data_IF_078023767698
#
_entry.id   IF_078023767698
#
_cell.length_a   1.000
_cell.length_b   1.000
_cell.length_c   1.000
_cell.angle_alpha   90.00
_cell.angle_beta   90.00
_cell.angle_gamma   90.00
#
_symmetry.space_group_name_H-M   'P 1'
#
loop_
_entity.id
_entity.type
_entity.pdbx_description
1 polymer ?
#
# COMPACT_ATOMS: atom_id res chain seq x y z
N UNK A 1 -33.08 -10.79 1.95
CA UNK A 1 -32.15 -9.82 0.93
C UNK A 1 -30.88 -10.54 1.26
N UNK A 2 -30.22 -11.16 -0.02
CA UNK A 2 -29.10 -11.95 -0.36
C UNK A 2 -27.87 -11.67 0.63
N UNK A 3 -27.31 -11.76 1.56
CA UNK A 3 -26.27 -11.24 2.49
C UNK A 3 -24.84 -11.01 1.55
N UNK A 4 -24.76 -11.54 0.23
CA UNK A 4 -23.69 -11.24 -1.06
C UNK A 4 -24.29 -9.71 -1.27
N UNK A 5 -25.33 -9.63 -1.46
CA UNK A 5 -26.09 -8.05 -2.04
C UNK A 5 -25.45 -7.04 -1.35
N UNK A 6 -25.98 -6.95 0.36
CA UNK A 6 -25.76 -5.97 0.97
C UNK A 6 -24.31 -6.04 1.07
N UNK A 7 -23.44 -6.81 1.14
CA UNK A 7 -22.07 -6.47 1.10
C UNK A 7 -21.27 -5.91 -0.06
N UNK A 8 -21.80 -6.46 -1.44
CA UNK A 8 -21.23 -5.60 -2.50
C UNK A 8 -21.82 -4.30 -2.51
N UNK A 9 -23.09 -4.46 -1.73
CA UNK A 9 -23.44 -2.38 -1.84
C UNK A 9 -22.47 -2.00 -0.92
N UNK A 10 -22.48 -1.95 -0.16
CA UNK A 10 -21.71 -1.84 1.04
C UNK A 10 -19.90 -1.74 0.51
N UNK A 11 -19.43 -2.42 0.08
CA UNK A 11 -18.00 -2.35 -0.63
C UNK A 11 -18.35 -1.26 -1.65
N UNK A 12 -19.45 -1.07 -2.82
CA UNK A 12 -19.44 -0.21 -3.56
C UNK A 12 -19.34 1.10 -3.27
N UNK A 13 -20.19 1.61 -1.81
CA UNK A 13 -20.04 2.59 -1.37
C UNK A 13 -18.73 3.01 -0.13
N UNK A 14 -17.81 2.27 -0.33
CA UNK A 14 -16.56 2.60 0.26
C UNK A 14 -17.10 2.50 2.08
N UNK A 15 -18.01 1.84 2.51
CA UNK A 15 -18.66 2.27 3.75
C UNK A 15 -17.33 1.71 4.79
N UNK A 16 -17.05 3.05 5.37
CA UNK A 16 -16.13 2.67 6.54
C UNK A 16 -15.92 1.43 7.57
N UNK A 17 -16.98 1.24 7.76
CA UNK A 17 -17.43 0.20 8.78
C UNK A 17 -16.50 -1.33 8.28
N UNK A 18 -17.32 -1.66 7.33
CA UNK A 18 -17.35 -2.94 6.66
C UNK A 18 -15.34 -3.15 5.84
N UNK A 19 -15.35 -1.32 5.21
CA UNK A 19 -13.61 -1.39 5.33
C UNK A 19 -12.73 -1.41 6.60
N UNK A 20 -13.17 -0.77 7.91
CA UNK A 20 -12.37 -0.63 8.65
C UNK A 20 -12.23 -2.84 9.43
N UNK A 21 -13.32 -3.45 9.35
CA UNK A 21 -13.70 -4.79 9.89
C UNK A 21 -12.84 -5.73 8.94
N UNK A 22 -12.41 -5.33 7.36
CA UNK A 22 -11.81 -6.41 6.49
C UNK A 22 -10.31 -5.90 6.73
N UNK A 23 -9.80 -4.74 7.01
CA UNK A 23 -8.64 -4.57 7.58
C UNK A 23 -8.26 -4.75 9.16
N UNK A 24 -9.36 -4.79 10.12
CA UNK A 24 -8.52 -5.32 11.08
C UNK A 24 -8.53 -6.87 11.51
N UNK A 25 -9.16 -7.43 10.02
CA UNK A 25 -8.78 -8.96 10.43
C UNK A 25 -7.83 -9.10 9.21
N UNK A 26 -6.39 -9.20 9.64
CA UNK A 26 -5.19 -9.92 9.41
C UNK A 26 -5.26 -11.02 9.89
N UNK A 27 -5.51 -12.11 9.54
CA UNK A 27 -5.05 -13.28 10.89
C UNK A 27 -4.01 -13.97 10.41
N UNK A 28 -3.14 -13.71 9.83
CA UNK A 28 -1.77 -13.78 9.31
C UNK A 28 -0.94 -13.22 9.80
N UNK A 29 -0.71 -11.94 10.58
CA UNK A 29 0.09 -10.81 11.53
C UNK A 29 1.02 -12.09 12.02
N UNK A 30 -0.46 -12.11 13.21
CA UNK A 30 0.53 -13.17 14.49
C UNK A 30 0.75 -14.22 14.06
N UNK A 31 0.06 -15.23 12.86
CA UNK A 31 0.84 -16.34 12.18
C UNK A 31 1.77 -16.45 11.48
N UNK A 32 2.31 -15.12 11.31
CA UNK A 32 3.68 -14.65 10.35
C UNK A 32 5.11 -15.07 11.18
N UNK A 33 4.36 -14.65 12.48
CA UNK A 33 5.87 -14.18 13.39
C UNK A 33 6.74 -13.04 13.35
N UNK A 34 6.43 -12.33 11.94
CA UNK A 34 7.02 -11.58 11.95
C UNK A 34 7.01 -10.21 12.71
N UNK A 35 8.14 -9.21 12.96
CA UNK A 35 7.86 -7.76 13.66
C UNK A 35 7.08 -6.99 12.90
N UNK A 36 5.80 -6.48 13.62
CA UNK A 36 4.91 -5.59 12.71
C UNK A 36 5.68 -4.36 11.50
N UNK A 37 6.68 -4.03 11.90
CA UNK A 37 7.43 -3.45 10.32
C UNK A 37 7.56 -3.97 9.53
N UNK A 38 8.69 -4.99 9.84
CA UNK A 38 8.86 -5.65 8.33
C UNK A 38 7.18 -6.78 7.87
N UNK A 39 6.59 -7.35 8.48
CA UNK A 39 5.20 -7.73 8.34
C UNK A 39 4.59 -6.64 7.26
N UNK A 40 4.58 -5.47 7.22
CA UNK A 40 4.44 -4.06 6.38
C UNK A 40 5.13 -3.98 5.21
N UNK A 41 6.14 -3.67 6.16
CA UNK A 41 7.24 -3.77 4.71
C UNK A 41 7.06 -5.09 3.39
N UNK A 42 6.84 -5.80 4.17
CA UNK A 42 6.77 -7.26 3.15
C UNK A 42 5.50 -7.25 2.07
N UNK A 43 4.43 -6.59 3.04
CA UNK A 43 2.93 -6.37 2.39
C UNK A 43 3.14 -5.08 1.33
N UNK A 44 4.12 -4.35 1.44
CA UNK A 44 4.04 -3.27 0.48
C UNK A 44 5.12 -3.71 -0.40
N UNK A 45 6.08 -4.42 -0.33
CA UNK A 45 6.98 -5.46 -1.45
C UNK A 45 5.90 -5.82 -2.25
N UNK A 46 5.14 -6.59 -1.93
CA UNK A 46 4.08 -7.84 -2.24
C UNK A 46 3.06 -6.68 -3.35
N UNK A 47 2.59 -5.71 -2.84
CA UNK A 47 1.60 -4.36 -3.55
C UNK A 47 2.34 -4.19 -4.33
N UNK A 48 3.75 -3.88 -4.55
CA UNK A 48 4.00 -3.56 -5.75
C UNK A 48 4.74 -4.75 -6.79
N UNK A 49 4.85 -5.80 -6.33
CA UNK A 49 4.73 -6.93 -7.39
C UNK A 49 3.39 -7.14 -7.97
N UNK A 50 2.28 -7.17 -7.32
CA UNK A 50 1.18 -7.42 -7.85
C UNK A 50 0.86 -6.43 -8.94
N UNK A 51 0.95 -4.98 -8.59
CA UNK A 51 0.66 -3.59 -8.89
C UNK A 51 -0.48 -3.56 -8.92
N UNK A 52 -0.33 -3.32 -7.22
CA UNK A 52 -1.69 -2.91 -6.86
C UNK A 52 -2.01 -1.53 -7.49
N UNK A 53 -3.42 -0.92 -7.24
CA UNK A 53 -4.45 0.07 -7.18
C UNK A 53 -3.47 1.09 -6.10
N UNK A 54 -4.06 2.15 -6.28
CA UNK A 54 -3.83 3.37 -5.55
C UNK A 54 -4.10 3.70 -4.07
N UNK A 55 -5.42 2.81 -3.72
CA UNK A 55 -5.87 2.77 -2.76
C UNK A 55 -4.78 1.43 -1.76
N UNK A 56 -4.74 0.82 -2.68
CA UNK A 56 -3.84 -0.66 -1.98
C UNK A 56 -2.46 0.12 -1.49
N UNK A 57 -1.59 0.62 -2.14
CA UNK A 57 -0.43 1.53 -1.94
C UNK A 57 -0.53 2.77 -0.75
N UNK A 58 -1.96 3.34 -0.52
CA UNK A 58 -2.06 4.05 0.48
C UNK A 58 -2.43 3.35 1.56
N UNK A 59 -2.83 2.28 2.21
CA UNK A 59 -3.14 1.13 3.14
C UNK A 59 -1.97 0.31 3.31
N UNK A 60 -1.25 -0.03 2.80
CA UNK A 60 0.56 -0.16 2.67
C UNK A 60 1.03 0.74 3.16
N UNK A 61 0.96 1.57 2.87
CA UNK A 61 2.28 2.99 3.22
C UNK A 61 1.77 3.37 4.95
N UNK A 62 0.35 3.56 4.78
CA UNK A 62 -0.21 3.84 6.41
C UNK A 62 0.01 3.02 7.39
N UNK A 63 0.03 1.91 7.40
CA UNK A 63 0.00 0.46 7.90
C UNK A 63 1.93 0.53 8.27
N UNK A 64 2.55 0.48 7.02
CA UNK A 64 3.67 0.85 7.86
C UNK A 64 4.77 1.44 8.48
N UNK A 65 3.73 3.18 8.45
CA UNK A 65 4.21 4.03 8.87
C UNK A 65 3.67 4.40 10.44
N UNK A 66 2.49 3.10 10.62
CA UNK A 66 1.87 2.80 11.98
C UNK A 66 2.57 1.67 12.97
N UNK A 67 3.45 0.81 12.16
CA UNK A 67 4.16 -0.36 12.85
C UNK A 67 5.50 0.64 12.77
N UNK A 68 6.18 2.17 13.14
CA UNK A 68 6.66 2.58 12.93
C UNK A 68 8.27 2.54 11.96
N UNK A 69 7.93 1.81 10.66
CA UNK A 69 8.58 2.36 9.42
C UNK A 69 8.84 3.84 8.94
N UNK A 70 10.14 4.12 8.57
CA UNK A 70 10.70 5.38 8.17
C UNK A 70 10.10 5.77 6.98
N UNK A 71 9.56 6.63 6.24
CA UNK A 71 10.07 7.34 4.79
C UNK A 71 11.06 6.69 4.06
N UNK A 72 12.28 6.53 4.43
CA UNK A 72 13.24 6.32 3.58
C UNK A 72 12.76 4.56 3.68
N UNK A 73 12.89 3.55 4.80
CA UNK A 73 12.94 2.06 4.84
C UNK A 73 11.36 1.89 3.54
N UNK A 74 10.41 2.78 3.74
CA UNK A 74 9.19 2.73 2.58
C UNK A 74 9.45 2.86 1.16
N UNK A 75 10.37 3.39 1.08
CA UNK A 75 11.00 3.93 -0.17
C UNK A 75 12.21 2.91 -0.55
N UNK A 76 12.80 2.51 0.09
CA UNK A 76 13.78 1.55 -0.08
C UNK A 76 13.40 0.07 0.17
N UNK A 77 12.38 0.19 0.14
CA UNK A 77 11.19 -1.06 -0.06
C UNK A 77 11.24 -1.42 -1.98
N UNK A 78 10.88 -0.21 -2.45
CA UNK A 78 10.95 -0.73 -3.85
C UNK A 78 12.15 -0.72 -4.44
N UNK A 79 13.35 -0.35 -3.77
CA UNK A 79 15.18 -0.59 -4.31
C UNK A 79 14.94 -2.26 -3.98
N UNK A 80 14.47 -2.24 -2.73
CA UNK A 80 14.78 -3.89 -2.50
C UNK A 80 14.11 -4.99 -3.25
N UNK A 81 12.86 -4.42 -3.99
CA UNK A 81 12.31 -5.75 -5.42
C UNK A 81 12.07 -5.58 -6.36
N UNK A 82 13.15 -4.20 -6.73
CA UNK A 82 13.18 -3.77 -8.27
C UNK A 82 13.81 -5.03 -9.15
N UNK A 83 14.65 -5.66 -8.64
CA UNK A 83 14.94 -6.82 -9.53
C UNK A 83 14.34 -7.98 -9.03
N UNK A 84 13.14 -8.22 -8.61
CA UNK A 84 12.32 -9.08 -8.94
C UNK A 84 11.18 -8.75 -9.34
N UNK A 85 10.67 -7.63 -9.25
CA UNK A 85 9.10 -7.14 -9.80
C UNK A 85 9.65 -6.52 -11.79
N UNK A 86 10.96 -6.39 -11.71
CA UNK A 86 11.42 -5.44 -12.38
C UNK A 86 11.36 -4.13 -12.51
N UNK A 87 12.40 -3.15 -13.10
CA UNK A 87 11.78 -1.75 -13.08
C UNK A 87 10.81 -0.67 -13.53
N UNK A 88 10.60 -1.41 -14.93
CA UNK A 88 8.92 -0.89 -15.05
C UNK A 88 8.31 -0.98 -14.19
N UNK A 89 7.64 -1.69 -13.45
CA UNK A 89 7.27 -2.17 -12.31
C UNK A 89 7.57 -1.30 -11.12
N UNK A 90 8.53 -0.82 -10.80
CA UNK A 90 8.96 -0.39 -9.27
C UNK A 90 8.29 1.27 -9.79
N UNK A 91 9.45 1.23 -11.08
CA UNK A 91 9.03 2.94 -11.73
C UNK A 91 7.58 3.66 -11.88
N UNK A 92 6.74 2.81 -12.17
CA UNK A 92 5.02 2.59 -11.94
C UNK A 92 4.51 2.54 -10.34
N UNK A 93 5.01 2.52 -9.51
CA UNK A 93 4.94 2.20 -8.06
C UNK A 93 4.96 3.55 -7.64
N UNK A 94 6.49 4.40 -7.75
CA UNK A 94 7.32 5.35 -7.38
C UNK A 94 6.63 6.28 -6.94
N UNK A 95 5.32 6.52 -8.10
CA UNK A 95 4.50 8.05 -7.62
C UNK A 95 3.11 7.31 -6.91
N UNK A 96 2.69 6.36 -7.23
CA UNK A 96 1.69 6.20 -5.96
C UNK A 96 2.03 5.81 -4.36
N UNK A 97 3.16 5.72 -4.40
CA UNK A 97 3.87 5.12 -2.95
C UNK A 97 4.12 6.60 -2.05
N UNK A 98 4.53 7.55 -3.57
CA UNK A 98 5.10 9.13 -2.82
C UNK A 98 4.03 9.69 -2.44
N UNK A 99 2.92 9.79 -3.43
CA UNK A 99 1.64 10.42 -2.90
C UNK A 99 0.94 10.10 -1.21
N UNK A 100 1.16 8.15 -1.44
CA UNK A 100 0.65 7.68 0.10
C UNK A 100 1.50 8.54 0.69
N UNK A 101 2.87 9.20 0.61
CA UNK A 101 3.89 9.14 2.24
C UNK A 101 3.44 11.03 2.09
N UNK A 102 2.20 11.46 1.35
CA UNK A 102 2.12 13.28 0.70
C UNK A 102 2.83 13.66 -0.25
N UNK A 103 3.83 13.01 -0.98
CA UNK A 103 4.63 14.04 -1.65
C UNK A 103 3.93 13.75 -3.38
N UNK A 104 3.69 15.06 -3.75
CA UNK A 104 3.35 14.82 -5.03
C UNK A 104 4.58 14.81 -6.10
N UNK A 105 4.76 13.34 -6.76
CA UNK A 105 5.98 13.24 -7.93
C UNK A 105 5.60 14.45 -9.05
N UNK A 106 4.26 14.37 -9.57
CA UNK A 106 4.10 14.47 -11.31
C UNK A 106 3.87 16.18 -10.83
N UNK A 107 3.27 16.92 -10.00
CA UNK A 107 3.24 18.22 -9.34
C UNK A 107 5.02 18.45 -9.30
N UNK A 108 5.74 17.78 -8.59
CA UNK A 108 7.35 18.58 -8.70
C UNK A 108 7.71 18.36 -9.48
N UNK A 109 7.69 17.37 -10.65
CA UNK A 109 8.54 16.93 -11.78
C UNK A 109 7.90 18.58 -13.32
N UNK A 110 7.01 18.69 -12.83
CA UNK A 110 6.01 19.96 -13.84
C UNK A 110 6.58 21.39 -13.00
N UNK A 111 7.16 21.52 -12.02
CA UNK A 111 7.64 22.66 -11.37
C UNK A 111 8.81 22.95 -12.42
N UNK A 112 9.97 21.57 -12.51
CA UNK A 112 10.93 21.59 -12.99
C UNK A 112 11.20 21.81 -14.35
N UNK A 113 10.21 21.84 -14.96
CA UNK A 113 9.91 22.34 -16.77
C UNK A 113 10.37 23.48 -16.92
N UNK A 114 11.40 24.03 -16.13
CA UNK A 114 12.17 25.48 -16.08
C UNK A 114 13.52 25.74 -17.34
#
# INVERSE_FOLDING_TARGET
MDDYTDRLRKLALGDEALVASLLAAEPNREASGLEDKIYALVRLGTTVAVDGGQASYQLAVERALAAGATPDEIAGTLLAVVCLTGVPRAVAAAPKVALALGYDVEAALEGLDV
#
